data_IF_829840855456
#
_entry.id   IF_829840855456
#
_cell.length_a   1.000
_cell.length_b   1.000
_cell.length_c   1.000
_cell.angle_alpha   90.00
_cell.angle_beta   90.00
_cell.angle_gamma   90.00
#
_symmetry.space_group_name_H-M   'P 1'
#
loop_
_entity.id
_entity.type
_entity.pdbx_description
1 polymer ?
#
# COMPACT_ATOMS: atom_id res chain seq x y z
N UNK A 1 -20.29 13.35 -8.39
CA UNK A 1 -19.86 14.43 -8.24
C UNK A 1 -18.24 14.58 -8.69
N UNK A 2 -18.02 15.19 -10.16
CA UNK A 2 -16.30 15.12 -10.45
C UNK A 2 -15.68 16.16 -9.18
N UNK A 3 -14.08 15.67 -9.61
CA UNK A 3 -13.76 17.04 -8.86
C UNK A 3 -13.99 17.85 -9.40
N UNK A 4 -13.27 19.30 -8.44
CA UNK A 4 -13.66 20.72 -8.74
C UNK A 4 -12.56 21.68 -8.28
N UNK A 5 -11.88 21.86 -8.96
CA UNK A 5 -10.63 22.14 -8.63
C UNK A 5 -11.07 24.09 -8.22
N UNK A 6 -11.78 24.78 -7.88
CA UNK A 6 -11.95 25.75 -7.09
C UNK A 6 -12.20 25.74 -5.87
N UNK A 7 -12.26 24.20 -5.23
CA UNK A 7 -12.37 23.81 -4.13
C UNK A 7 -11.05 23.05 -3.52
N UNK A 8 -10.11 22.62 -3.90
CA UNK A 8 -8.88 22.49 -3.95
C UNK A 8 -8.06 22.92 -3.92
N UNK A 9 -7.26 23.54 -3.03
CA UNK A 9 -6.74 24.91 -2.62
C UNK A 9 -4.95 24.42 -3.08
N UNK A 10 -4.94 22.54 -3.40
CA UNK A 10 -3.43 22.71 -3.19
C UNK A 10 -3.12 21.85 -5.09
N UNK A 11 -4.56 22.29 -5.96
CA UNK A 11 -4.99 21.81 -7.35
C UNK A 11 -3.21 21.91 -8.54
N UNK A 12 -2.95 22.80 -8.15
CA UNK A 12 -1.68 23.30 -8.37
C UNK A 12 -0.18 23.13 -7.90
N UNK A 13 -0.87 21.96 -6.99
CA UNK A 13 1.01 21.72 -5.86
C UNK A 13 1.63 20.44 -6.85
N UNK A 14 2.77 20.25 -6.78
CA UNK A 14 2.89 19.18 -6.75
C UNK A 14 2.85 18.37 -6.14
N UNK A 15 2.75 16.90 -6.07
CA UNK A 15 2.66 16.03 -5.66
C UNK A 15 4.07 15.23 -4.91
N UNK A 16 4.26 14.67 -3.56
CA UNK A 16 5.77 14.35 -3.33
C UNK A 16 4.97 12.94 -3.10
N UNK A 17 6.05 11.54 -2.96
CA UNK A 17 5.38 10.48 -2.51
C UNK A 17 5.06 10.34 -0.97
N UNK A 18 5.34 11.17 -0.49
CA UNK A 18 5.62 11.73 1.58
C UNK A 18 4.14 12.40 1.42
N UNK A 19 3.75 12.91 0.01
CA UNK A 19 2.62 13.32 0.49
C UNK A 19 1.08 12.95 0.86
N UNK A 20 -0.50 14.00 0.56
CA UNK A 20 -1.35 12.74 0.61
C UNK A 20 -1.79 11.96 -0.06
N UNK A 21 -2.69 11.21 -0.34
CA UNK A 21 -3.17 10.45 -1.54
C UNK A 21 -4.33 11.14 -2.15
N UNK A 22 -4.39 10.69 -3.07
CA UNK A 22 -5.42 12.09 -3.87
C UNK A 22 -6.77 10.65 -4.36
N UNK A 23 -5.88 9.40 -4.71
CA UNK A 23 -6.89 8.58 -5.08
C UNK A 23 -6.19 7.22 -4.11
N UNK A 24 -6.69 5.81 -4.41
CA UNK A 24 -6.46 4.53 -4.22
C UNK A 24 -7.51 3.35 -4.92
N UNK A 25 -6.98 2.38 -4.24
CA UNK A 25 -7.56 1.14 -5.19
C UNK A 25 -7.18 0.23 -4.11
N UNK A 26 -8.43 -1.12 -3.89
CA UNK A 26 -7.63 -2.29 -3.16
C UNK A 26 -7.00 -2.87 -3.67
N UNK A 27 -6.22 -3.57 -3.09
CA UNK A 27 -4.80 -4.29 -3.59
C UNK A 27 -4.64 -5.82 -2.88
N UNK A 28 -5.12 -6.72 -4.36
CA UNK A 28 -5.28 -7.87 -3.85
C UNK A 28 -3.61 -8.73 -3.71
N UNK A 29 -3.15 -9.01 -2.90
CA UNK A 29 -1.54 -9.99 -2.94
C UNK A 29 -1.69 -11.15 -4.25
N UNK A 30 -0.87 -10.75 -5.04
CA UNK A 30 -0.33 -11.65 -6.13
C UNK A 30 1.40 -11.99 -6.11
N UNK A 31 1.54 -12.83 -6.46
CA UNK A 31 3.36 -13.30 -6.36
C UNK A 31 3.85 -13.14 -7.64
N UNK A 32 3.02 -13.10 -8.54
CA UNK A 32 3.79 -13.46 -10.46
C UNK A 32 3.16 -11.94 -10.61
N UNK A 33 2.63 -10.76 -10.45
CA UNK A 33 2.32 -9.56 -10.99
C UNK A 33 2.35 -8.26 -10.38
N UNK A 34 2.74 -7.54 -10.90
CA UNK A 34 2.90 -6.50 -9.90
C UNK A 34 2.01 -5.28 -10.10
N UNK A 35 1.58 -4.59 -8.99
CA UNK A 35 1.06 -3.09 -9.17
C UNK A 35 0.62 -2.62 -10.35
N UNK A 36 -0.59 -2.55 -10.99
CA UNK A 36 -0.76 -1.41 -12.07
C UNK A 36 0.28 0.12 -11.99
N UNK A 37 0.58 0.19 -10.55
CA UNK A 37 0.97 1.47 -10.62
C UNK A 37 1.82 1.50 -8.95
N UNK A 38 3.03 1.58 -9.25
CA UNK A 38 3.75 1.59 -7.85
C UNK A 38 3.48 2.32 -7.12
N UNK A 39 3.18 2.32 -5.71
CA UNK A 39 2.70 3.19 -5.14
C UNK A 39 3.29 2.99 -3.40
N UNK A 40 2.86 3.94 -2.10
CA UNK A 40 2.73 3.69 -0.67
C UNK A 40 1.33 2.35 -0.57
N UNK A 41 1.83 2.21 0.31
CA UNK A 41 -0.18 1.06 1.07
C UNK A 41 -0.17 1.83 1.94
N UNK A 42 -1.46 1.51 2.17
CA UNK A 42 -2.17 1.39 3.41
C UNK A 42 -2.82 0.08 4.14
N UNK A 43 -2.30 -0.36 5.21
CA UNK A 43 -2.74 -1.74 4.94
C UNK A 43 -3.55 -1.37 6.54
N UNK A 44 -4.86 -2.32 6.59
CA UNK A 44 -5.19 -2.37 7.74
C UNK A 44 -5.75 -3.45 8.48
N UNK A 45 -5.26 -4.18 9.25
CA UNK A 45 -4.91 -5.35 10.04
C UNK A 45 -6.50 -5.80 10.99
N UNK A 46 -7.17 -6.53 10.66
CA UNK A 46 -8.47 -6.86 11.66
C UNK A 46 -7.87 -6.90 13.30
N UNK A 47 -8.55 -6.83 13.88
CA UNK A 47 -8.57 -6.95 15.06
C UNK A 47 -8.67 -8.40 15.83
N UNK A 48 -8.63 -9.40 14.97
CA UNK A 48 -9.01 -10.63 15.22
C UNK A 48 -8.03 -11.71 15.11
N UNK A 49 -7.01 -10.83 14.73
CA UNK A 49 -5.59 -11.34 14.39
C UNK A 49 -4.77 -11.51 15.28
N UNK A 50 -4.06 -12.68 16.08
CA UNK A 50 -2.80 -12.18 17.01
C UNK A 50 -1.60 -11.57 16.68
N UNK A 51 -1.32 -11.79 15.28
CA UNK A 51 -0.29 -11.36 14.87
C UNK A 51 -0.59 -10.80 13.31
N UNK A 52 0.19 -10.25 12.39
CA UNK A 52 0.52 -9.85 11.27
C UNK A 52 1.61 -9.52 10.46
N UNK A 53 1.41 -10.16 9.27
CA UNK A 53 2.63 -9.03 8.41
C UNK A 53 2.43 -9.04 7.29
N UNK A 54 3.39 -8.49 6.36
CA UNK A 54 2.93 -7.83 5.06
C UNK A 54 4.10 -8.45 4.33
N UNK A 55 4.44 -8.86 3.30
CA UNK A 55 5.25 -9.56 2.29
C UNK A 55 5.53 -8.60 1.01
N UNK A 56 6.16 -7.62 0.67
CA UNK A 56 6.76 -7.23 -0.21
C UNK A 56 7.80 -6.93 -1.35
N UNK A 57 7.67 -6.31 -2.64
CA UNK A 57 9.11 -6.14 -3.04
C UNK A 57 8.79 -4.54 -3.19
N UNK A 58 9.23 -3.53 -2.92
CA UNK A 58 10.19 -2.24 -3.05
C UNK A 58 10.28 -2.26 -4.62
N UNK A 59 10.32 -0.83 -5.16
CA UNK A 59 10.38 -0.69 -6.14
C UNK A 59 11.99 -0.97 -7.04
N UNK A 60 12.76 -1.51 -6.07
CA UNK A 60 14.16 -1.52 -6.39
C UNK A 60 14.36 -2.72 -5.84
N UNK A 61 13.85 -3.22 -5.24
CA UNK A 61 14.29 -4.72 -4.61
C UNK A 61 14.07 -6.17 -6.08
N UNK A 62 15.41 -6.63 -5.52
CA UNK A 62 15.50 -8.02 -6.80
C UNK A 62 14.20 -9.03 -6.54
N UNK A 63 13.80 -9.46 -7.31
CA UNK A 63 12.69 -10.06 -7.11
C UNK A 63 12.68 -11.65 -6.26
N UNK A 64 13.83 -11.80 -5.91
CA UNK A 64 14.16 -13.07 -5.26
C UNK A 64 14.73 -12.49 -3.39
N UNK A 65 14.32 -10.35 -3.41
CA UNK A 65 15.22 -10.52 -1.86
C UNK A 65 13.55 -9.58 -1.68
N UNK A 66 12.42 -9.97 -1.22
CA UNK A 66 10.97 -9.51 -0.23
C UNK A 66 11.24 -8.93 0.33
N UNK A 67 11.18 -8.32 1.00
CA UNK A 67 11.06 -7.61 2.94
C UNK A 67 9.49 -7.83 3.17
N UNK A 68 10.04 -8.72 4.58
CA UNK A 68 8.64 -8.79 5.27
C UNK A 68 8.59 -8.15 6.61
N UNK A 69 7.26 -7.60 6.82
CA UNK A 69 7.53 -5.77 7.86
C UNK A 69 5.87 -6.61 8.64
N UNK A 70 6.03 -6.47 10.25
CA UNK A 70 5.38 -7.16 10.90
C UNK A 70 3.94 -5.32 11.03
N UNK A 71 3.17 -5.68 11.30
CA UNK A 71 2.18 -4.62 11.42
C UNK A 71 1.14 -5.08 12.77
N UNK A 72 1.09 -3.90 13.10
CA UNK A 72 0.32 -4.24 14.39
C UNK A 72 -1.31 -4.57 13.93
N UNK A 73 -1.81 -5.59 15.01
CA UNK A 73 -3.07 -6.04 14.87
C UNK A 73 -4.16 -4.78 15.70
N UNK A 74 -5.39 -4.63 14.81
CA UNK A 74 -6.53 -3.94 15.13
C UNK A 74 -5.77 -2.31 15.18
N UNK A 75 -5.30 -2.11 13.99
CA UNK A 75 -4.22 -0.56 13.51
C UNK A 75 -4.42 -0.52 12.16
N UNK A 76 -3.95 0.43 11.87
CA UNK A 76 -3.59 0.76 10.25
C UNK A 76 -2.48 1.40 10.39
N UNK A 77 -1.77 1.07 9.20
CA UNK A 77 0.01 1.18 9.10
C UNK A 77 -0.59 2.18 7.46
N UNK A 78 0.44 2.98 7.34
CA UNK A 78 0.60 2.85 5.73
C UNK A 78 2.77 3.25 5.94
N UNK A 79 2.94 2.06 4.99
CA UNK A 79 4.08 1.81 4.63
C UNK A 79 5.17 2.98 4.06
N UNK A 80 6.40 3.03 4.66
CA UNK A 80 7.39 3.79 3.78
C UNK A 80 7.98 3.58 2.49
N UNK A 81 7.53 2.35 2.04
CA UNK A 81 8.03 2.21 0.88
C UNK A 81 7.06 2.31 -0.24
N UNK A 82 8.10 2.76 -1.67
CA UNK A 82 7.27 2.56 -3.01
C UNK A 82 7.34 1.28 -2.99
N UNK A 83 6.02 0.40 -3.43
CA UNK A 83 5.83 -1.37 -3.52
C UNK A 83 5.56 -1.14 -4.85
N UNK A 84 6.27 -2.29 -6.02
CA UNK A 84 5.83 -2.88 -7.30
C UNK A 84 4.96 -4.20 -7.08
N UNK A 85 5.06 -4.60 -5.65
CA UNK A 85 4.31 -6.32 -5.82
C UNK A 85 4.18 -6.28 -4.37
N UNK A 86 2.97 -7.08 -3.71
CA UNK A 86 2.39 -7.38 -2.80
C UNK A 86 2.49 -8.94 -2.64
N UNK A 87 3.02 -9.72 -2.57
CA UNK A 87 3.41 -11.08 -2.04
C UNK A 87 1.85 -11.48 -1.68
N UNK A 88 1.48 -13.07 -2.21
CA UNK A 88 0.72 -13.56 -1.21
C UNK A 88 1.01 -14.27 -0.74
N UNK A 89 1.94 -15.07 -0.98
CA UNK A 89 2.86 -15.93 0.18
C UNK A 89 3.69 -14.84 1.06
N UNK A 90 3.53 -15.71 2.31
CA UNK A 90 4.25 -14.86 3.15
C UNK A 90 3.50 -13.55 3.66
N UNK A 91 2.58 -13.47 3.05
CA UNK A 91 1.08 -12.26 3.82
C UNK A 91 0.49 -13.13 4.48
N UNK A 92 0.06 -12.31 5.83
CA UNK A 92 -0.91 -12.17 6.55
C UNK A 92 -2.32 -12.70 5.93
N UNK A 93 -3.23 -13.60 5.55
CA UNK A 93 -4.34 -13.73 5.20
C UNK A 93 -5.69 -12.75 5.99
N UNK A 94 -6.59 -11.69 5.14
CA UNK A 94 -7.68 -11.25 5.72
C UNK A 94 -6.97 -9.95 5.94
N UNK A 95 -5.64 -9.27 5.73
CA UNK A 95 -5.26 -7.85 5.46
C UNK A 95 -6.27 -6.95 4.52
N UNK A 96 -6.80 -5.91 4.97
CA UNK A 96 -6.80 -4.83 3.87
C UNK A 96 -6.05 -4.10 3.20
N UNK A 97 -5.89 -3.97 2.03
CA UNK A 97 -4.93 -3.59 1.39
C UNK A 97 -5.40 -2.59 0.25
N UNK A 98 -4.51 -0.93 0.33
CA UNK A 98 -4.65 0.16 -0.48
C UNK A 98 -4.04 0.65 -1.03
N UNK A 99 -3.63 0.63 -2.24
CA UNK A 99 -2.19 1.13 -2.87
C UNK A 99 -2.66 3.17 -2.31
N UNK A 100 -2.14 3.86 -2.47
CA UNK A 100 -2.28 5.64 -1.77
C UNK A 100 -1.71 5.73 -3.51
N UNK A 101 -2.36 6.70 -4.06
CA UNK A 101 -1.90 7.43 -5.30
C UNK A 101 -2.31 8.64 -5.46
#
# INVERSE_FOLDING_TARGET
MPYDSAKDPWHQRALSPGGLGRAGALVTPNDAADLPRYARLRVFVPATLASAEIRILPVDAADDAPLTLPLPPGQVSVLEFLVRRVLATGSTAGLVIHRVD
#
